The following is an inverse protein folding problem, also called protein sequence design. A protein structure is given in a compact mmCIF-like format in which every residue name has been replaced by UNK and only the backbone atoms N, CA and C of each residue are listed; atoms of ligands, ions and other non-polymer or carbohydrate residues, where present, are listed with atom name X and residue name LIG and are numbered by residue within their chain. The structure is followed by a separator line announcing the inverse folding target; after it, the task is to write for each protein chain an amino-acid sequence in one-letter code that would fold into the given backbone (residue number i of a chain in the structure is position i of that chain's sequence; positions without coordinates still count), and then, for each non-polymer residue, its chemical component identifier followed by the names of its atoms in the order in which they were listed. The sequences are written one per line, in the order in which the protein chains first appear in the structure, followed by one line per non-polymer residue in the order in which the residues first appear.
data_IF_412378569176
#
_entry.id   IF_412378569176
#
_cell.length_a   1.000
_cell.length_b   1.000
_cell.length_c   1.000
_cell.angle_alpha   90.00
_cell.angle_beta   90.00
_cell.angle_gamma   90.00
#
_symmetry.space_group_name_H-M   'P 1'
#
loop_
_entity.id
_entity.type
_entity.pdbx_description
1 polymer ?
#
# COMPACT_ATOMS: atom_id res chain seq x y z
N UNK A 1 -5.46 -14.92 18.27
CA UNK A 1 -5.21 -15.18 16.68
C UNK A 1 -3.90 -15.80 16.19
N UNK A 2 -2.95 -14.72 16.88
CA UNK A 2 -1.64 -14.75 16.26
C UNK A 2 -0.90 -15.87 16.84
N UNK A 3 -0.81 -15.98 18.33
CA UNK A 3 -0.13 -17.41 18.70
C UNK A 3 -0.89 -18.42 18.74
N UNK A 4 -2.47 -18.58 18.32
CA UNK A 4 -2.89 -20.04 17.52
C UNK A 4 -1.94 -20.50 16.43
N UNK A 5 -1.23 -19.79 15.54
CA UNK A 5 -1.31 -19.53 13.93
C UNK A 5 -0.12 -19.44 14.34
N UNK A 6 1.29 -19.22 15.04
CA UNK A 6 2.38 -19.31 14.82
C UNK A 6 2.88 -20.84 14.59
N UNK A 7 3.68 -21.38 13.70
CA UNK A 7 4.58 -20.01 13.03
C UNK A 7 4.25 -20.26 11.67
N UNK A 8 3.02 -20.20 11.02
CA UNK A 8 2.62 -20.35 9.63
C UNK A 8 2.12 -19.16 9.26
N UNK A 9 1.67 -18.27 10.34
CA UNK A 9 1.42 -16.91 10.02
C UNK A 9 2.40 -16.06 9.05
N UNK A 10 3.44 -15.86 9.85
CA UNK A 10 4.72 -15.46 9.45
C UNK A 10 4.86 -15.50 7.70
N UNK A 11 4.29 -16.55 7.67
CA UNK A 11 4.67 -17.23 6.14
C UNK A 11 3.75 -16.88 5.34
N UNK A 12 2.55 -16.14 5.58
CA UNK A 12 1.23 -15.92 4.72
C UNK A 12 1.81 -14.91 3.61
N UNK A 13 1.56 -15.67 2.74
CA UNK A 13 1.16 -14.47 1.48
C UNK A 13 0.01 -14.06 0.62
N UNK A 14 -1.32 -14.02 1.03
CA UNK A 14 -2.55 -14.23 0.39
C UNK A 14 -2.44 -13.84 -1.27
N UNK A 15 -1.77 -12.69 -1.52
CA UNK A 15 -1.32 -12.16 -2.98
C UNK A 15 -0.41 -12.56 -3.38
N UNK A 16 0.50 -13.42 -3.24
CA UNK A 16 1.45 -14.13 -3.65
C UNK A 16 2.67 -12.65 -4.62
N UNK A 17 2.74 -11.79 -3.32
CA UNK A 17 3.30 -10.81 -3.71
C UNK A 17 4.68 -10.77 -3.70
N UNK A 18 5.89 -10.41 -4.56
CA UNK A 18 7.02 -10.65 -4.51
C UNK A 18 7.98 -9.74 -5.23
N UNK A 19 7.27 -8.46 -4.98
CA UNK A 19 8.62 -7.59 -5.48
C UNK A 19 9.32 -6.90 -4.08
N UNK A 20 10.59 -6.20 -4.37
CA UNK A 20 11.37 -5.81 -3.13
C UNK A 20 10.38 -4.26 -2.91
N UNK A 21 10.86 -4.13 -2.07
CA UNK A 21 10.78 -2.70 -1.09
C UNK A 21 11.65 -1.83 -1.63
N UNK A 22 11.36 -0.16 -2.54
CA UNK A 22 11.87 0.51 -2.94
C UNK A 22 13.08 1.26 -2.03
N UNK A 23 14.37 1.44 -2.52
CA UNK A 23 15.31 1.89 -1.75
C UNK A 23 15.18 3.27 -1.13
N UNK A 24 14.11 4.01 -1.11
CA UNK A 24 13.99 5.25 -1.01
C UNK A 24 13.10 4.64 0.42
N UNK A 25 12.24 3.93 0.97
CA UNK A 25 11.90 3.25 2.33
C UNK A 25 13.09 3.64 3.12
N UNK A 26 14.82 3.34 2.75
CA UNK A 26 15.63 3.57 3.78
C UNK A 26 16.29 5.45 4.06
N UNK A 27 15.39 6.31 2.86
CA UNK A 27 15.96 7.51 3.02
C UNK A 27 15.19 8.20 2.65
N UNK A 28 14.38 7.72 2.63
CA UNK A 28 12.98 8.93 2.36
C UNK A 28 12.63 9.80 1.34
N UNK A 29 13.79 9.85 -0.05
CA UNK A 29 14.03 10.33 -1.37
C UNK A 29 12.93 9.96 -2.01
N UNK A 30 12.07 10.10 -2.12
CA UNK A 30 11.09 9.78 -3.08
C UNK A 30 10.24 11.74 -3.68
N UNK A 31 9.74 11.26 -4.62
CA UNK A 31 9.55 12.65 -5.17
C UNK A 31 7.83 12.38 -4.68
N UNK A 32 7.08 11.43 -4.09
CA UNK A 32 5.75 11.67 -3.44
C UNK A 32 5.56 12.12 -1.88
N UNK A 33 5.32 13.55 -1.95
CA UNK A 33 5.81 14.31 -0.35
C UNK A 33 4.63 13.47 0.48
N UNK A 34 3.75 12.78 0.40
CA UNK A 34 2.91 11.57 1.68
C UNK A 34 3.87 10.52 2.62
N UNK A 35 4.71 9.65 0.88
CA UNK A 35 6.15 8.99 1.33
C UNK A 35 6.95 9.47 2.15
N UNK A 36 7.23 10.79 1.47
CA UNK A 36 8.47 11.40 1.75
C UNK A 36 8.55 11.92 3.38
N UNK A 37 7.09 12.26 3.48
CA UNK A 37 7.45 13.14 4.82
C UNK A 37 7.10 11.48 6.05
N UNK A 38 6.45 10.86 5.59
CA UNK A 38 5.78 9.60 6.27
C UNK A 38 7.47 8.73 6.52
N UNK A 39 8.58 8.98 5.74
CA UNK A 39 9.35 7.79 6.04
C UNK A 39 10.58 8.55 6.76
N UNK A 40 10.51 9.78 6.08
CA UNK A 40 11.05 11.06 6.81
C UNK A 40 10.99 10.73 8.49
N UNK A 41 10.02 11.20 9.18
CA UNK A 41 9.71 11.13 10.28
C UNK A 41 9.66 9.71 10.76
N UNK A 42 9.64 8.65 10.04
CA UNK A 42 9.83 7.24 10.58
C UNK A 42 11.57 7.20 10.99
N UNK A 43 12.52 7.48 10.01
CA UNK A 43 13.96 7.66 10.12
C UNK A 43 14.06 8.18 10.76
N UNK A 44 14.14 9.48 11.49
CA UNK A 44 14.77 10.60 12.34
C UNK A 44 13.82 10.20 13.71
N UNK A 45 12.49 9.82 13.63
CA UNK A 45 11.96 9.69 15.37
C UNK A 45 11.48 8.45 15.68
N UNK A 46 12.16 7.19 14.72
CA UNK A 46 11.41 5.80 14.98
C UNK A 46 10.27 5.43 15.44
N UNK A 47 9.50 6.76 15.02
CA UNK A 47 8.23 6.68 15.24
C UNK A 47 6.87 6.92 13.96
N UNK A 48 5.68 6.60 13.93
CA UNK A 48 5.11 6.96 12.95
C UNK A 48 3.75 6.74 13.26
N UNK A 49 2.54 7.71 13.56
CA UNK A 49 1.16 7.20 13.36
C UNK A 49 0.87 6.49 12.70
N UNK A 50 -0.27 5.23 13.40
CA UNK A 50 -0.57 4.02 12.84
C UNK A 50 -1.39 4.52 11.68
N UNK A 51 -2.00 5.37 11.32
CA UNK A 51 -2.58 5.70 10.16
C UNK A 51 -1.21 6.02 8.92
N UNK A 52 -0.57 6.96 9.12
CA UNK A 52 0.57 6.59 8.60
C UNK A 52 1.50 5.58 8.05
N UNK A 53 1.51 4.78 8.87
CA UNK A 53 2.02 3.65 8.94
C UNK A 53 0.86 2.69 7.73
N UNK A 54 -0.13 2.14 8.01
CA UNK A 54 -1.16 1.55 7.79
C UNK A 54 -1.52 2.34 6.34
N UNK A 55 -1.47 3.06 6.14
CA UNK A 55 -2.45 4.44 4.57
C UNK A 55 -1.67 5.03 4.05
N UNK A 56 -0.09 4.91 3.83
CA UNK A 56 0.65 5.87 3.55
C UNK A 56 2.05 4.96 3.69
N UNK A 57 3.14 4.28 3.98
CA UNK A 57 3.78 3.54 3.62
C UNK A 57 3.19 2.06 3.84
N UNK A 58 2.07 1.18 4.43
CA UNK A 58 1.68 0.23 4.38
C UNK A 58 1.31 0.11 2.92
N UNK A 59 0.02 0.85 2.70
CA UNK A 59 -0.72 1.06 1.46
C UNK A 59 0.21 0.88 -0.01
N UNK A 60 1.23 1.96 0.20
CA UNK A 60 1.80 1.79 -1.06
C UNK A 60 3.03 0.73 -1.41
N UNK A 61 3.29 0.15 -0.76
CA UNK A 61 4.13 -1.64 -0.76
C UNK A 61 3.00 -2.36 -0.85
N UNK A 62 2.06 -2.33 -0.35
CA UNK A 62 0.44 -3.31 -0.58
C UNK A 62 0.46 -3.04 -2.46
N UNK A 63 0.29 -1.78 -2.65
CA UNK A 63 0.32 -1.72 -3.60
C UNK A 63 1.07 -1.95 -5.27
N UNK A 64 2.14 -1.41 -4.34
CA UNK A 64 3.25 -2.44 -5.55
C UNK A 64 3.58 -3.97 -5.28
N UNK A 65 2.95 -4.74 -4.45
CA UNK A 65 2.87 -5.83 -4.56
C UNK A 65 4.57 -6.50 -4.03
N UNK A 66 4.91 -5.84 -3.24
CA UNK A 66 5.89 -5.74 -1.91
C UNK A 66 5.89 -7.13 -1.46
N UNK A 67 6.66 -8.24 -1.03
CA UNK A 67 7.05 -9.26 -0.48
C UNK A 67 6.09 -8.83 0.95
N UNK A 68 5.68 -9.61 1.94
CA UNK A 68 4.84 -9.39 3.43
C UNK A 68 6.50 -9.48 4.41
N UNK A 69 7.41 -10.41 3.72
CA UNK A 69 8.48 -9.90 4.83
C UNK A 69 9.49 -8.39 5.12
N UNK A 70 9.59 -8.07 3.65
CA UNK A 70 10.31 -6.88 3.36
C UNK A 70 9.76 -5.79 4.35
N UNK A 71 7.68 -5.68 4.10
CA UNK A 71 7.12 -4.62 4.87
C UNK A 71 7.65 -5.15 6.18
N UNK A 72 7.37 -6.65 6.75
CA UNK A 72 7.14 -6.65 8.08
C UNK A 72 9.19 -6.45 8.28
N UNK A 73 10.34 -6.69 8.02
CA UNK A 73 11.60 -6.73 8.03
C UNK A 73 11.68 -4.77 8.38
N UNK A 74 11.19 -4.12 7.61
CA UNK A 74 11.14 -3.04 7.83
C UNK A 74 10.74 -1.93 8.58
N UNK A 75 9.34 -2.46 9.42
CA UNK A 75 8.66 -2.13 10.50
C UNK A 75 9.24 -2.87 11.67
N UNK A 76 9.81 -3.86 11.34
CA UNK A 76 10.49 -3.94 12.76
C UNK A 76 11.79 -3.42 13.25
N UNK A 77 12.37 -2.85 11.86
CA UNK A 77 14.04 -2.65 12.45
C UNK A 77 14.08 -1.11 12.35
N UNK A 78 12.60 -0.30 12.15
CA UNK A 78 12.75 1.17 12.02
C UNK A 78 11.89 1.61 13.23
N UNK A 79 10.86 0.90 13.73
CA UNK A 79 10.10 1.75 14.84
C UNK A 79 10.30 0.98 16.50
N UNK A 80 10.37 1.82 17.23
CA UNK A 80 10.96 1.59 18.62
C UNK A 80 9.92 0.79 19.45
N UNK A 81 8.73 1.12 19.21
CA UNK A 81 7.33 0.37 19.71
C UNK A 81 6.94 -1.06 18.68
N UNK A 82 8.04 -1.16 17.97
CA UNK A 82 7.88 -2.88 17.02
C UNK A 82 8.32 -3.83 17.39
N UNK A 83 7.28 -4.14 18.43
CA UNK A 83 7.29 -5.54 18.97
C UNK A 83 6.42 -6.91 17.74
N UNK A 84 7.32 -7.85 17.98
CA UNK A 84 6.73 -9.10 16.56
C UNK A 84 5.62 -9.49 16.92
N UNK A 85 4.58 -9.72 18.05
CA UNK A 85 3.60 -10.12 18.59
C UNK A 85 2.68 -8.82 18.02
N UNK A 86 2.96 -7.91 18.09
CA UNK A 86 1.92 -6.67 18.17
C UNK A 86 2.34 -6.22 16.42
N UNK A 87 3.45 -6.18 15.65
CA UNK A 87 3.82 -5.55 14.39
C UNK A 87 3.37 -6.18 13.23
N UNK A 88 3.77 -8.28 13.67
CA UNK A 88 3.19 -8.96 12.30
C UNK A 88 1.49 -9.26 12.44
N UNK A 89 0.53 -8.86 13.40
CA UNK A 89 -0.73 -8.78 12.61
C UNK A 89 -1.66 -7.30 12.56
N UNK A 90 -0.66 -6.68 12.90
CA UNK A 90 -0.67 -5.66 12.16
C UNK A 90 -0.27 -4.74 10.56
N UNK A 91 0.99 -5.10 10.86
CA UNK A 91 1.73 -5.53 8.94
C UNK A 91 0.80 -5.93 8.01
N UNK A 92 1.35 -7.70 8.76
CA UNK A 92 1.16 -8.79 7.92
C UNK A 92 -0.21 -8.89 7.18
N UNK A 93 -1.20 -8.90 8.72
CA UNK A 93 -2.30 -8.97 8.64
C UNK A 93 -3.62 -8.12 8.53
N UNK A 94 -3.05 -7.07 8.82
CA UNK A 94 -4.33 -6.02 8.66
C UNK A 94 -3.50 -4.83 7.18
N UNK A 95 -2.48 -4.72 7.23
CA UNK A 95 -1.56 -3.64 5.98
C UNK A 95 -1.14 -4.69 4.70
N UNK A 96 -1.02 -5.68 4.80
CA UNK A 96 -0.62 -6.32 3.55
C UNK A 96 -1.60 -7.34 3.26
N UNK A 97 -2.50 -7.47 4.22
CA UNK A 97 -3.84 -8.70 4.05
C UNK A 97 -3.07 -9.87 4.03
N UNK A 98 -2.12 -10.53 4.13
CA UNK A 98 -1.44 -11.72 4.12
C UNK A 98 -1.81 -12.57 4.53
N UNK A 99 -2.68 -12.30 5.48
CA UNK A 99 -3.52 -13.96 6.10
C UNK A 99 -4.79 -14.04 5.08
N UNK A 100 -5.70 -13.16 4.20
CA UNK A 100 -6.36 -13.32 3.85
C UNK A 100 -7.73 -12.85 4.29
N UNK A 101 -7.67 -12.28 5.37
CA UNK A 101 -8.77 -12.08 6.21
C UNK A 101 -8.62 -12.47 7.16
N UNK A 102 -8.11 -12.73 8.15
CA UNK A 102 -7.97 -13.44 9.63
C UNK A 102 -8.09 -12.52 10.39
N UNK A 103 -7.20 -11.32 10.64
CA UNK A 103 -7.02 -9.74 10.84
C UNK A 103 -7.85 -8.95 10.90
N UNK A 104 -8.02 -8.85 9.21
CA UNK A 104 -8.54 -7.54 8.79
C UNK A 104 -9.87 -8.05 7.63
N UNK A 105 -10.73 -7.31 7.55
CA UNK A 105 -11.99 -7.73 7.06
C UNK A 105 -11.99 -7.55 5.21
N UNK A 106 -10.55 -6.76 5.01
CA UNK A 106 -10.50 -6.25 3.74
C UNK A 106 -9.36 -5.61 3.08
N UNK A 107 -8.83 -5.86 2.55
CA UNK A 107 -7.58 -4.97 2.48
C UNK A 107 -7.33 -3.41 2.98
N UNK A 108 -6.72 -3.16 3.39
CA UNK A 108 -6.10 -1.44 3.59
C UNK A 108 -5.68 -0.66 2.60
N UNK A 109 -6.24 -1.05 1.64
CA UNK A 109 -5.56 -0.06 0.36
C UNK A 109 -6.64 1.15 -0.33
N UNK A 110 -6.18 2.04 -0.59
CA UNK A 110 -6.73 3.55 -0.97
C UNK A 110 -5.92 3.49 -2.22
N UNK A 111 -6.52 5.23 -2.80
CA UNK A 111 -6.15 6.11 -3.71
C UNK A 111 -5.64 6.88 -3.46
N UNK A 112 -4.58 8.02 -3.79
CA UNK A 112 -4.28 9.59 -3.27
C UNK A 112 -5.47 9.83 -2.39
N UNK A 113 -6.90 9.77 -3.28
CA UNK A 113 -7.83 10.53 -2.37
C UNK A 113 -8.40 10.54 -1.09
N UNK A 114 -8.03 9.24 -0.22
CA UNK A 114 -8.11 9.30 1.32
C UNK A 114 -6.91 9.70 1.97
N UNK A 115 -5.39 9.88 1.11
CA UNK A 115 -4.48 10.68 1.90
C UNK A 115 -5.03 11.93 1.75
N UNK A 116 -5.23 12.56 1.06
CA UNK A 116 -5.66 14.06 0.40
C UNK A 116 -6.42 14.52 1.91
N UNK A 117 -6.98 13.63 2.13
CA UNK A 117 -8.99 13.63 2.79
C UNK A 117 -7.95 13.86 4.24
N UNK A 118 -7.19 12.68 4.60
CA UNK A 118 -6.78 12.98 6.00
C UNK A 118 -5.62 13.03 6.42
N UNK A 119 -4.67 13.97 5.44
CA UNK A 119 -3.33 14.83 5.56
C UNK A 119 -3.31 15.83 4.92
N UNK A 120 -2.68 17.03 4.65
CA UNK A 120 -2.26 18.25 4.31
C UNK A 120 -1.25 17.78 2.86
N UNK A 121 -0.83 16.27 2.76
CA UNK A 121 0.67 16.14 2.11
C UNK A 121 0.39 16.73 0.77
N UNK A 122 -0.96 16.30 0.03
CA UNK A 122 -1.65 16.52 -1.59
C UNK A 122 -1.36 17.89 -1.83
N UNK A 123 -1.02 19.44 -0.53
CA UNK A 123 -1.26 20.62 -1.24
C UNK A 123 0.15 20.65 -1.80
N UNK A 124 1.63 20.18 -1.03
CA UNK A 124 2.50 20.47 -1.73
C UNK A 124 3.31 19.95 -2.59
N UNK A 125 1.96 18.58 -2.88
CA UNK A 125 2.91 17.85 -4.02
C UNK A 125 2.98 17.89 -5.28
N UNK A 126 3.95 17.63 -6.18
CA UNK A 126 4.54 17.56 -7.35
C UNK A 126 3.06 16.63 -7.85
N UNK A 127 2.44 15.63 -7.29
CA UNK A 127 1.80 14.79 -8.10
C UNK A 127 -0.39 15.24 -8.24
N UNK A 128 -0.72 15.64 -8.88
CA UNK A 128 -2.23 15.90 -8.54
C UNK A 128 -3.05 14.78 -8.01
N UNK A 129 -3.66 14.36 -7.23
CA UNK A 129 -4.25 13.81 -6.78
C UNK A 129 -5.67 13.78 -7.25
N UNK A 130 -6.32 14.79 -7.80
CA UNK A 130 -6.99 14.15 -8.77
C UNK A 130 -7.11 13.50 -10.03
N UNK A 131 -6.22 13.55 -10.32
CA UNK A 131 -6.03 13.01 -11.95
C UNK A 131 -5.45 12.16 -11.91
N UNK A 132 -5.93 10.29 -12.74
CA UNK A 132 -5.36 9.04 -12.62
C UNK A 132 -4.72 8.55 -13.65
N UNK A 133 -4.75 9.72 -14.74
CA UNK A 133 -3.51 9.52 -15.47
C UNK A 133 -2.84 10.72 -15.90
N UNK A 134 -1.89 10.56 -17.03
CA UNK A 134 -0.76 11.77 -17.08
C UNK A 134 0.63 11.65 -16.16
N UNK A 135 1.45 11.97 -16.13
CA UNK A 135 2.74 11.77 -15.88
C UNK A 135 2.68 12.66 -14.77
N UNK A 136 1.62 13.82 -14.09
CA UNK A 136 1.66 13.96 -12.99
C UNK A 136 0.79 13.73 -12.45
N UNK A 137 -0.48 12.71 -12.86
CA UNK A 137 -1.54 11.90 -11.74
C UNK A 137 -0.49 11.61 -10.60
N UNK A 138 -1.39 11.30 -9.73
CA UNK A 138 -0.39 10.91 -8.31
C UNK A 138 -0.86 8.86 -8.24
N UNK A 139 0.75 8.79 -7.93
CA UNK A 139 1.12 7.17 -8.14
C UNK A 139 0.04 6.27 -7.66
N UNK A 140 -0.48 6.78 -6.53
CA UNK A 140 -1.69 6.00 -5.70
C UNK A 140 -2.71 5.32 -6.45
N UNK A 141 -3.39 6.46 -7.60
CA UNK A 141 -4.79 6.28 -8.23
C UNK A 141 -4.40 5.37 -9.21
N UNK A 142 -3.36 5.22 -10.03
CA UNK A 142 -3.30 3.82 -11.09
C UNK A 142 -2.48 3.02 -10.31
N UNK A 143 -2.34 3.16 -9.14
CA UNK A 143 -1.77 1.38 -9.11
C UNK A 143 -3.18 1.05 -7.91
N UNK A 144 -3.72 1.75 -7.44
CA UNK A 144 -4.76 1.60 -6.30
C UNK A 144 -5.96 0.40 -7.36
N UNK A 145 -6.24 1.40 -8.79
CA UNK A 145 -6.74 0.34 -9.63
C UNK A 145 -6.97 -0.83 -10.42
N UNK A 146 -5.18 -0.59 -10.51
CA UNK A 146 -4.81 -1.74 -11.21
C UNK A 146 -4.87 -2.80 -9.94
N UNK A 147 -4.54 -2.67 -8.60
CA UNK A 147 -4.78 -4.06 -7.83
C UNK A 147 -6.15 -4.48 -7.61
N UNK A 148 -6.92 -3.57 -7.27
CA UNK A 148 -8.64 -3.82 -7.32
C UNK A 148 -8.68 -5.01 -8.57
N UNK A 149 -8.37 -4.81 -9.82
CA UNK A 149 -8.75 -5.34 -11.07
C UNK A 149 -7.56 -6.54 -11.19
N UNK A 150 -6.45 -6.79 -10.95
CA UNK A 150 -4.92 -7.72 -10.71
C UNK A 150 -5.77 -8.78 -9.55
N UNK A 151 -6.14 -8.12 -8.15
CA UNK A 151 -6.75 -9.01 -7.50
C UNK A 151 -7.96 -9.23 -7.19
N UNK A 152 -8.99 -9.26 -8.52
CA UNK A 152 -10.58 -9.61 -8.36
C UNK A 152 -10.67 -10.81 -7.80
N UNK A 153 -10.21 -11.87 -8.55
CA UNK A 153 -10.18 -13.01 -8.33
C UNK A 153 -10.68 -13.59 -6.78
N UNK A 154 -9.30 -12.77 -6.09
CA UNK A 154 -9.47 -12.83 -4.49
C UNK A 154 -10.67 -12.15 -3.69
N UNK A 155 -10.73 -10.47 -4.29
CA UNK A 155 -11.49 -9.67 -3.65
C UNK A 155 -12.90 -9.49 -4.02
N UNK A 156 -13.07 -9.87 -5.23
CA UNK A 156 -14.66 -9.82 -5.96
C UNK A 156 -16.07 -9.81 -5.25
N UNK A 157 -15.43 -11.07 -4.17
CA UNK A 157 -16.71 -11.86 -3.39
C UNK A 157 -16.53 -11.44 -1.96
N UNK A 158 -15.56 -10.42 -1.50
CA UNK A 158 -15.79 -9.48 -0.17
C UNK A 158 -16.56 -8.53 -0.26
N UNK A 159 -17.43 -8.83 0.66
CA UNK A 159 -18.83 -7.61 0.36
C UNK A 159 -18.32 -6.15 0.80
N UNK A 160 -17.64 -6.10 1.86
CA UNK A 160 -16.54 -5.03 1.72
C UNK A 160 -16.10 -4.30 0.62
N UNK A 161 -15.54 -4.53 -0.19
CA UNK A 161 -14.66 -4.28 -1.63
C UNK A 161 -16.19 -4.71 -2.86
N UNK A 162 -17.01 -4.35 -2.33
CA UNK A 162 -18.36 -4.32 -3.56
C UNK A 162 -18.62 -3.12 -4.46
N UNK A 163 -18.47 -2.13 -3.66
CA UNK A 163 -18.77 -0.64 -3.83
C UNK A 163 -17.37 -0.43 -4.21
N UNK A 164 -16.28 -0.54 -4.16
CA UNK A 164 -15.23 -0.34 -5.25
C UNK A 164 -15.11 -1.12 -6.59
N UNK A 165 -15.77 -2.37 -6.12
CA UNK A 165 -15.78 -2.93 -7.76
C UNK A 165 -16.75 -2.23 -8.66
N UNK A 166 -18.08 -1.72 -8.06
CA UNK A 166 -18.86 -1.50 -8.66
C UNK A 166 -18.29 0.19 -9.38
N UNK A 167 -17.42 0.68 -8.97
CA UNK A 167 -16.81 2.13 -9.31
C UNK A 167 -15.73 1.37 -10.28
N UNK A 168 -14.76 0.46 -9.98
CA UNK A 168 -13.85 0.04 -10.99
C UNK A 168 -14.75 -0.85 -12.20
N UNK A 169 -16.01 -1.10 -12.45
CA UNK A 169 -16.77 -1.33 -13.66
C UNK A 169 -17.41 -0.38 -14.55
N UNK A 170 -17.40 0.82 -14.03
CA UNK A 170 -17.75 1.95 -14.55
C UNK A 170 -16.45 2.55 -15.74
N UNK A 171 -15.31 2.06 -15.47
CA UNK A 171 -14.19 2.84 -16.05
C UNK A 171 -14.69 1.70 -17.61
N UNK A 172 -14.05 2.68 -18.46
CA UNK A 172 -14.04 2.21 -19.50
C UNK A 172 -12.90 1.47 -20.25
N UNK A 173 -12.53 0.59 -21.02
CA UNK A 173 -11.25 -0.60 -21.05
C UNK A 173 -10.68 0.35 -21.32
N UNK A 174 -10.58 1.61 -22.11
CA UNK A 174 -9.41 2.27 -22.65
C UNK A 174 -8.77 2.93 -21.53
N UNK A 175 -9.69 3.49 -20.17
CA UNK A 175 -8.82 3.94 -19.17
C UNK A 175 -8.66 3.24 -18.17
N UNK A 176 -8.96 1.89 -17.86
CA UNK A 176 -8.68 0.35 -17.39
C UNK A 176 -6.78 0.25 -17.70
N UNK A 177 -6.97 0.34 -19.11
CA UNK A 177 -5.46 -0.09 -19.74
C UNK A 177 -4.45 0.80 -19.33
N UNK A 178 -5.37 1.98 -19.56
CA UNK A 178 -4.11 2.85 -19.90
C UNK A 178 -3.66 3.17 -17.91
N UNK A 179 -4.25 3.38 -17.37
CA UNK A 179 -4.26 2.77 -15.67
C UNK A 179 -2.83 1.71 -15.43
N UNK A 180 -3.59 0.34 -16.20
CA UNK A 180 -2.53 -0.61 -15.74
C UNK A 180 -1.21 -0.43 -16.15
N UNK A 181 -1.01 0.35 -17.98
CA UNK A 181 0.36 0.52 -18.10
C UNK A 181 0.89 1.52 -17.14
N UNK A 182 0.33 2.50 -17.07
CA UNK A 182 1.37 3.29 -15.72
C UNK A 182 1.15 2.76 -14.70
N UNK A 183 0.37 2.01 -13.70
CA UNK A 183 0.86 1.34 -13.12
C UNK A 183 2.24 0.38 -12.65
N UNK A 184 2.11 -0.36 -14.11
CA UNK A 184 3.27 -1.56 -14.66
C UNK A 184 4.48 -0.54 -14.44
N UNK A 185 4.57 0.53 -15.23
CA UNK A 185 5.84 1.60 -15.50
C UNK A 185 6.00 1.92 -13.48
N UNK A 186 5.23 2.14 -13.16
CA UNK A 186 5.62 2.61 -11.24
C UNK A 186 6.18 1.24 -10.90
N UNK A 187 6.11 0.10 -10.93
CA UNK A 187 6.12 -0.92 -10.17
C UNK A 187 7.36 -1.60 -10.90
N UNK A 188 7.72 -1.06 -11.99
CA UNK A 188 9.04 -1.34 -12.87
C UNK A 188 10.12 -0.46 -12.48
N UNK A 189 9.65 0.51 -12.19
CA UNK A 189 10.82 1.77 -11.58
C UNK A 189 10.18 2.42 -10.42
N UNK A 190 9.65 2.30 -9.64
CA UNK A 190 9.57 2.90 -8.15
C UNK A 190 10.48 4.33 -7.45
N UNK A 191 11.66 4.03 -8.12
CA UNK A 191 12.67 4.40 -7.73
C UNK A 191 12.50 5.95 -9.20
N UNK A 192 12.33 6.15 -9.56
CA UNK A 192 11.46 7.11 -10.61
C UNK A 192 10.48 8.52 -9.99
N UNK A 193 9.54 8.18 -9.20
CA UNK A 193 8.96 8.26 -7.72
C UNK A 193 8.51 9.37 -7.21
#
# INVERSE_FOLDING_TARGET
IYWAKIPEFSTLNHFGNEAQLPTWYCTGKTNMNCLHHSIKQSLDHAYAHHIQRLMVTGNFASLLGVHPDEVDRWYLGIYIDALEWVQLPNTRGMSQFADGGLIATKPYVSSGSYINKMSNYCGDCQYNVKERLGENACPFNSLYWNFLDDKRPQLARNFRMKMMYSVLNKFSTEELISMKLRASKIMETPESF
#
